data_IF_148934733404
#
_entry.id   IF_148934733404
#
_cell.length_a   1.000
_cell.length_b   1.000
_cell.length_c   1.000
_cell.angle_alpha   90.00
_cell.angle_beta   90.00
_cell.angle_gamma   90.00
#
_symmetry.space_group_name_H-M   'P 1'
#
loop_
_entity.id
_entity.type
_entity.pdbx_description
1 polymer ?
#
# COMPACT_ATOMS: atom_id res chain seq x y z
N UNK A 1 3.25 13.84 18.62
CA UNK A 1 1.91 15.05 17.67
C UNK A 1 1.35 14.13 16.51
N UNK A 2 0.29 13.75 16.84
CA UNK A 2 -0.15 12.92 15.70
C UNK A 2 -0.45 13.90 14.07
N UNK A 3 0.23 12.89 13.05
CA UNK A 3 0.42 13.31 11.90
C UNK A 3 -1.28 13.75 11.19
N UNK A 4 -1.27 14.77 10.71
CA UNK A 4 -3.16 14.85 10.34
C UNK A 4 -3.04 13.95 9.48
N UNK A 5 -4.54 13.12 9.74
CA UNK A 5 -4.68 11.80 9.10
C UNK A 5 -5.22 12.41 7.82
N UNK A 6 -4.48 11.95 6.64
CA UNK A 6 -4.66 12.17 5.31
C UNK A 6 -5.61 11.71 4.74
N UNK A 7 -6.10 12.84 4.11
CA UNK A 7 -7.97 12.60 3.92
C UNK A 7 -8.21 11.20 3.24
N UNK A 8 -9.29 10.40 3.93
CA UNK A 8 -9.17 9.24 2.95
C UNK A 8 -9.51 9.19 1.57
N UNK A 9 -10.47 10.37 1.39
CA UNK A 9 -11.00 10.42 -0.32
C UNK A 9 -10.31 10.43 -1.22
N UNK A 10 -8.74 10.45 -0.73
CA UNK A 10 -7.58 10.59 -1.61
C UNK A 10 -7.61 9.01 -2.32
N UNK A 11 -8.16 7.90 -1.08
CA UNK A 11 -7.40 6.40 -1.54
C UNK A 11 -8.79 5.89 -1.88
N UNK A 12 -8.79 4.63 -2.73
CA UNK A 12 -10.02 3.76 -2.91
C UNK A 12 -10.04 3.27 -1.19
N UNK A 13 -11.82 2.97 -1.30
CA UNK A 13 -12.57 2.64 -0.13
C UNK A 13 -13.14 1.40 -0.03
N UNK A 14 -12.76 0.24 -1.12
CA UNK A 14 -13.28 -1.29 -1.42
C UNK A 14 -12.67 -1.93 -0.62
N UNK A 15 -13.44 -2.44 -0.15
CA UNK A 15 -13.17 -3.66 1.13
C UNK A 15 -12.21 -4.67 1.17
N UNK A 16 -10.83 -4.48 1.65
CA UNK A 16 -9.65 -5.06 1.80
C UNK A 16 -9.84 -6.51 1.45
N UNK A 17 -9.04 -7.79 0.84
CA UNK A 17 -8.92 -8.71 0.76
C UNK A 17 -7.82 -9.04 2.42
N UNK A 18 -8.62 -9.09 3.37
CA UNK A 18 -7.10 -9.45 4.45
C UNK A 18 -7.19 -10.72 5.23
N UNK A 19 -5.99 -11.38 5.30
CA UNK A 19 -5.90 -12.99 5.73
C UNK A 19 -6.61 -13.52 7.04
N UNK A 20 -7.81 -13.22 7.37
CA UNK A 20 -8.16 -12.67 8.70
C UNK A 20 -8.97 -14.71 9.09
N UNK A 21 -8.02 -14.97 10.33
CA UNK A 21 -8.69 -16.14 10.98
C UNK A 21 -10.01 -16.36 11.14
N UNK A 22 -10.71 -17.66 11.25
CA UNK A 22 -12.15 -17.78 11.45
C UNK A 22 -12.90 -16.84 12.79
N UNK A 23 -11.80 -16.78 13.85
CA UNK A 23 -11.89 -15.98 15.04
C UNK A 23 -11.65 -14.06 15.00
N UNK A 24 -10.86 -13.87 13.98
CA UNK A 24 -11.09 -12.88 13.76
C UNK A 24 -12.18 -12.53 13.10
N UNK A 25 -12.65 -13.22 11.96
CA UNK A 25 -13.65 -12.57 11.38
C UNK A 25 -15.57 -12.78 12.77
N UNK A 26 -14.97 -13.25 13.66
CA UNK A 26 -16.12 -13.43 14.34
C UNK A 26 -16.16 -11.98 15.30
N UNK A 27 -14.67 -11.75 15.59
CA UNK A 27 -14.59 -10.31 16.68
C UNK A 27 -14.85 -9.34 15.83
N UNK A 28 -14.11 -8.98 14.70
CA UNK A 28 -15.06 -8.29 13.83
C UNK A 28 -16.32 -8.37 13.54
N UNK A 29 -17.24 -9.12 13.21
CA UNK A 29 -18.47 -9.44 13.18
C UNK A 29 -19.09 -8.73 14.71
N UNK A 30 -18.35 -8.91 15.71
CA UNK A 30 -19.27 -8.78 16.96
C UNK A 30 -18.78 -7.26 17.54
N UNK A 31 -17.63 -6.95 17.17
CA UNK A 31 -17.01 -5.06 17.23
C UNK A 31 -18.19 -4.57 16.13
N UNK A 32 -18.91 -4.87 15.27
CA UNK A 32 -19.61 -4.31 14.20
C UNK A 32 -18.49 -3.47 13.42
N UNK A 33 -17.04 -3.82 13.13
CA UNK A 33 -16.50 -2.82 12.46
C UNK A 33 -16.84 -4.02 10.67
N UNK A 34 -16.80 -2.66 9.83
CA UNK A 34 -16.76 -3.39 8.70
C UNK A 34 -15.32 -3.18 8.02
N UNK A 35 -14.92 -4.38 6.80
CA UNK A 35 -14.03 -4.44 6.68
C UNK A 35 -12.95 -3.58 5.85
N UNK A 36 -13.99 -2.11 4.99
CA UNK A 36 -13.81 -1.32 4.07
C UNK A 36 -13.04 -0.30 5.38
N UNK A 37 -13.77 -0.20 6.64
CA UNK A 37 -13.11 0.82 7.68
C UNK A 37 -11.36 0.57 8.28
N UNK A 38 -11.09 -1.06 7.87
CA UNK A 38 -9.88 -1.50 9.11
C UNK A 38 -8.66 -0.48 8.63
N UNK A 39 -8.56 -0.23 7.35
CA UNK A 39 -7.24 0.55 6.92
C UNK A 39 -7.07 2.18 7.51
N UNK A 40 -8.27 2.59 8.21
CA UNK A 40 -8.81 3.83 8.94
C UNK A 40 -8.71 3.94 10.27
N UNK A 41 -9.35 3.03 10.67
CA UNK A 41 -9.11 2.82 12.04
C UNK A 41 -7.47 2.46 12.56
N UNK A 42 -7.73 3.28 13.82
CA UNK A 42 -6.42 3.35 14.48
C UNK A 42 -6.13 2.13 14.89
N UNK A 43 -4.81 1.16 14.83
CA UNK A 43 -5.07 -0.18 15.29
C UNK A 43 -4.84 -0.59 16.80
N UNK A 44 -4.57 0.37 17.56
CA UNK A 44 -4.84 0.80 19.05
C UNK A 44 -6.17 0.30 19.62
N UNK A 45 -7.28 1.40 18.64
CA UNK A 45 -8.61 1.12 18.61
C UNK A 45 -9.27 -0.23 18.12
N UNK A 46 -8.89 -0.34 16.87
CA UNK A 46 -9.16 -1.59 16.34
C UNK A 46 -8.85 -2.95 17.10
N UNK A 47 -7.73 -3.04 18.30
CA UNK A 47 -7.64 -4.23 19.18
C UNK A 47 -8.01 -3.92 20.35
N UNK A 48 -8.24 -2.41 21.05
CA UNK A 48 -9.42 -2.22 22.02
C UNK A 48 -11.10 -2.93 21.83
N UNK A 49 -11.53 -2.55 20.11
CA UNK A 49 -12.71 -3.15 20.44
C UNK A 49 -13.05 -4.45 19.84
N UNK A 50 -11.79 -4.92 19.32
CA UNK A 50 -12.45 -6.56 18.48
C UNK A 50 -11.62 -7.78 19.89
N UNK A 51 -10.52 -7.37 20.57
CA UNK A 51 -9.84 -8.01 21.54
C UNK A 51 -8.48 -8.69 20.69
N UNK A 52 -9.09 -8.68 19.36
CA UNK A 52 -7.33 -9.17 18.16
C UNK A 52 -5.99 -8.18 19.09
N UNK A 53 -5.01 -9.34 19.09
CA UNK A 53 -3.60 -8.84 19.76
C UNK A 53 -3.26 -7.45 18.59
N UNK A 54 -2.62 -6.33 19.36
CA UNK A 54 -2.26 -4.95 18.83
C UNK A 54 -1.51 -5.16 17.68
N UNK A 55 -0.56 -6.03 17.50
CA UNK A 55 0.47 -6.66 16.44
C UNK A 55 -0.04 -6.78 15.37
N UNK A 56 -0.88 -7.97 15.30
CA UNK A 56 -2.07 -8.21 14.55
C UNK A 56 -3.29 -7.30 13.62
N UNK A 57 -3.08 -6.66 14.46
CA UNK A 57 -4.12 -5.23 14.24
C UNK A 57 -3.82 -4.51 13.64
N UNK A 58 -2.32 -4.22 14.04
CA UNK A 58 -0.68 -3.58 12.91
C UNK A 58 -0.72 -3.76 11.48
N UNK A 59 -0.55 -5.06 11.49
CA UNK A 59 -0.46 -6.00 10.42
C UNK A 59 -1.78 -5.52 9.40
N UNK A 60 -3.12 -6.19 10.09
CA UNK A 60 -4.02 -5.94 9.11
C UNK A 60 -4.95 -5.07 8.67
N UNK A 61 -4.15 -3.73 9.27
CA UNK A 61 -4.48 -2.31 8.95
C UNK A 61 -3.99 -1.69 8.03
N UNK A 62 -2.33 -2.21 8.04
CA UNK A 62 -0.93 -1.71 6.92
C UNK A 62 -1.47 -2.50 5.31
N UNK A 63 -2.08 -3.77 5.65
CA UNK A 63 -2.51 -4.47 4.62
C UNK A 63 -3.86 -4.17 4.05
N UNK A 64 -4.61 -3.54 4.64
CA UNK A 64 -5.61 -2.96 4.28
C UNK A 64 -5.33 -1.61 3.62
N UNK A 65 -4.41 -0.89 4.31
CA UNK A 65 -4.08 0.11 3.72
C UNK A 65 -3.40 0.44 2.32
N UNK A 66 -2.25 -0.61 2.67
CA UNK A 66 -1.39 -0.95 1.19
C UNK A 66 -2.22 -0.96 -0.10
N UNK A 67 -4.09 -2.39 0.22
CA UNK A 67 -4.80 -1.98 -0.88
C UNK A 67 -5.37 -1.08 -1.15
N UNK A 68 -5.57 -0.13 -0.35
CA UNK A 68 -6.42 1.61 -1.01
C UNK A 68 -5.94 2.18 -2.24
N UNK A 69 -4.42 1.90 -2.41
CA UNK A 69 -3.69 2.08 -3.69
C UNK A 69 -3.47 1.65 -4.95
N UNK A 70 -3.96 2.39 -5.86
CA UNK A 70 -3.62 2.05 -7.26
C UNK A 70 -3.24 0.61 -7.66
N UNK A 71 -3.06 -0.08 -8.69
CA UNK A 71 -2.52 -1.57 -8.68
C UNK A 71 -1.86 -2.35 -7.95
N UNK A 72 -2.22 -1.64 -6.33
CA UNK A 72 -1.84 -2.22 -5.11
C UNK A 72 -2.82 -3.49 -4.93
N UNK A 73 -2.51 -4.91 -5.20
CA UNK A 73 -4.21 -6.15 -4.75
C UNK A 73 -3.34 -6.29 -3.42
N UNK A 74 -3.81 -7.77 -2.99
CA UNK A 74 -3.46 -8.06 -1.63
C UNK A 74 -2.20 -9.36 -1.67
N UNK A 75 -1.89 -9.77 -3.05
CA UNK A 75 -0.18 -10.49 -2.80
C UNK A 75 0.41 -9.37 -2.35
N UNK A 76 0.39 -8.16 -3.45
CA UNK A 76 1.56 -7.05 -2.92
C UNK A 76 1.58 -6.69 -2.13
N UNK A 77 0.16 -6.43 -1.69
CA UNK A 77 0.33 -5.31 -0.13
C UNK A 77 0.88 -6.83 0.81
N UNK A 78 0.55 -7.53 0.96
CA UNK A 78 1.33 -8.35 1.76
C UNK A 78 3.32 -8.66 1.18
N UNK A 79 3.69 -8.85 0.20
CA UNK A 79 5.07 -8.60 -0.11
C UNK A 79 5.29 -7.34 0.39
N UNK A 80 4.92 -6.50 0.22
CA UNK A 80 5.10 -4.51 0.87
C UNK A 80 5.39 -4.78 2.37
N UNK A 81 4.56 -5.46 3.26
CA UNK A 81 4.65 -5.77 3.93
C UNK A 81 5.90 -6.78 4.52
N UNK A 82 6.48 -7.80 4.09
CA UNK A 82 7.19 -8.45 4.07
C UNK A 82 8.60 -7.99 3.83
N UNK A 83 8.53 -6.65 2.94
CA UNK A 83 9.60 -6.48 3.52
C UNK A 83 10.24 -5.13 3.79
N UNK A 84 8.83 -5.24 5.15
CA UNK A 84 9.13 -4.27 6.04
C UNK A 84 8.74 -2.91 6.12
N UNK A 85 7.82 -2.48 5.63
CA UNK A 85 7.12 -1.59 5.05
C UNK A 85 5.82 -1.72 5.85
N UNK A 86 5.46 -0.58 6.77
CA UNK A 86 4.51 -0.96 7.82
C UNK A 86 3.17 0.16 7.70
N UNK A 87 3.60 1.78 6.98
CA UNK A 87 2.92 2.41 6.41
C UNK A 87 3.00 2.82 5.56
N UNK A 88 2.28 3.99 5.33
CA UNK A 88 2.28 5.21 4.04
C UNK A 88 3.99 6.24 4.25
N UNK A 89 4.35 6.41 5.76
CA UNK A 89 5.14 6.62 5.66
C UNK A 89 6.20 5.73 5.24
N UNK A 90 6.56 4.78 5.66
CA UNK A 90 7.15 3.94 5.13
C UNK A 90 7.54 4.27 3.79
N UNK A 91 6.30 3.97 3.38
CA UNK A 91 6.22 3.67 1.44
C UNK A 91 6.79 5.38 1.09
N UNK A 92 6.38 6.49 1.54
CA UNK A 92 6.61 7.78 0.71
C UNK A 92 8.46 7.44 1.05
N UNK A 93 9.01 7.24 1.91
CA UNK A 93 10.70 7.30 1.88
C UNK A 93 11.30 6.00 0.97
N UNK A 94 10.80 5.32 0.81
CA UNK A 94 11.06 4.44 -0.13
C UNK A 94 11.66 4.99 -1.76
N UNK A 95 12.42 4.37 -2.15
CA UNK A 95 12.92 3.84 -3.48
C UNK A 95 12.54 2.44 -4.16
N UNK A 96 11.71 2.82 -5.12
CA UNK A 96 10.96 1.84 -6.01
C UNK A 96 12.28 1.07 -6.64
N UNK A 97 12.85 1.07 -6.97
CA UNK A 97 14.45 0.38 -7.54
C UNK A 97 14.87 -0.52 -6.28
N UNK A 98 15.07 0.33 -5.20
CA UNK A 98 15.37 -0.44 -4.00
C UNK A 98 14.38 -1.49 -3.55
N UNK A 99 13.14 -1.26 -3.57
CA UNK A 99 11.97 -1.86 -3.24
C UNK A 99 12.19 -3.29 -4.45
N UNK A 100 12.66 -3.37 -5.41
CA UNK A 100 12.26 -4.27 -6.22
C UNK A 100 13.50 -5.08 -6.12
N UNK A 101 14.83 -4.50 -6.45
CA UNK A 101 15.94 -5.37 -5.44
C UNK A 101 15.85 -5.97 -4.51
N UNK A 102 15.41 -5.48 -3.33
CA UNK A 102 14.90 -6.52 -2.45
C UNK A 102 13.72 -7.34 -1.96
N UNK A 103 12.69 -7.15 -3.19
CA UNK A 103 11.66 -7.98 -3.70
C UNK A 103 12.59 -8.96 -4.61
N UNK A 104 13.46 -9.02 -5.07
CA UNK A 104 13.80 -10.04 -6.13
C UNK A 104 14.71 -10.70 -5.43
N UNK A 105 15.83 -9.90 -4.67
CA UNK A 105 16.54 -11.30 -3.48
C UNK A 105 15.68 -11.52 -2.73
N UNK A 106 14.57 -11.59 -1.90
CA UNK A 106 13.74 -12.30 -1.23
C UNK A 106 13.26 -13.69 -1.79
N UNK A 107 12.39 -13.38 -3.33
CA UNK A 107 11.73 -14.38 -3.90
C UNK A 107 12.76 -15.53 -4.58
N UNK A 108 14.40 -14.67 -4.28
CA UNK A 108 15.31 -15.67 -4.61
C UNK A 108 15.55 -16.42 -6.45
N UNK A 109 14.60 -15.59 -6.99
CA UNK A 109 14.56 -15.87 -8.54
C UNK A 109 13.98 -14.14 -9.57
N UNK A 110 14.86 -14.40 -10.59
CA UNK A 110 14.19 -13.12 -11.24
C UNK A 110 12.79 -12.95 -11.24
N UNK A 111 12.41 -11.53 -11.06
CA UNK A 111 11.07 -11.15 -10.98
C UNK A 111 10.97 -10.49 -12.11
N UNK A 112 9.38 -10.11 -12.53
CA UNK A 112 8.94 -9.61 -13.79
C UNK A 112 9.09 -8.11 -13.56
N UNK A 113 9.83 -7.47 -14.10
CA UNK A 113 10.10 -6.04 -13.70
C UNK A 113 8.73 -4.92 -13.47
N UNK A 114 7.77 -5.47 -14.44
CA UNK A 114 6.57 -4.74 -13.65
C UNK A 114 6.39 -4.65 -12.49
N UNK A 115 6.98 -5.13 -11.56
CA UNK A 115 6.99 -5.17 -10.12
C UNK A 115 7.42 -3.83 -9.71
N UNK A 116 8.68 -3.38 -10.46
CA UNK A 116 9.11 -2.00 -9.92
C UNK A 116 8.37 -0.85 -10.40
N UNK A 117 7.46 -1.38 -11.65
CA UNK A 117 6.57 0.05 -12.33
C UNK A 117 5.19 -0.27 -11.04
N UNK A 118 4.78 -1.25 -10.24
CA UNK A 118 4.12 -1.07 -9.37
C UNK A 118 3.99 -0.71 -8.04
N UNK A 119 5.85 -0.58 -7.79
CA UNK A 119 6.45 -0.16 -6.31
C UNK A 119 6.46 1.37 -6.76
N UNK A 120 6.85 1.73 -8.28
CA UNK A 120 6.86 3.15 -8.82
C UNK A 120 5.16 3.70 -8.18
N UNK A 121 4.39 3.46 -8.62
CA UNK A 121 2.99 3.41 -8.60
C UNK A 121 2.40 3.70 -7.10
N UNK A 122 2.75 2.79 -5.95
CA UNK A 122 2.61 3.04 -4.87
C UNK A 122 3.39 3.96 -4.21
N UNK A 123 4.72 4.65 -4.22
CA UNK A 123 5.59 5.25 -3.93
C UNK A 123 4.64 6.57 -4.04
N UNK A 124 4.44 6.72 -5.20
CA UNK A 124 3.94 8.28 -5.76
C UNK A 124 2.91 8.91 -5.05
N UNK A 125 1.96 7.40 -5.00
CA UNK A 125 0.35 7.74 -4.88
C UNK A 125 0.63 8.22 -3.23
N UNK A 126 1.55 7.78 -2.32
CA UNK A 126 1.68 8.00 -1.28
C UNK A 126 2.18 9.16 -0.62
N UNK A 127 3.13 10.16 -1.64
CA UNK A 127 4.06 11.07 -2.17
C UNK A 127 2.75 12.05 -2.22
N UNK A 128 2.23 11.82 -3.37
CA UNK A 128 1.02 12.74 -3.78
C UNK A 128 -0.32 12.06 -3.43
N UNK A 129 -1.27 12.44 -3.05
CA UNK A 129 -2.55 12.14 -2.96
C UNK A 129 -3.50 12.72 -3.74
N UNK A 130 -2.89 13.86 -4.58
CA UNK A 130 -3.66 14.40 -5.89
C UNK A 130 -3.43 13.94 -6.86
N UNK A 131 -2.09 12.64 -7.22
CA UNK A 131 -2.15 12.47 -8.26
C UNK A 131 -3.32 12.27 -9.02
N UNK A 132 -2.67 12.30 -10.55
CA UNK A 132 -4.18 12.37 -11.82
C UNK A 132 -4.09 10.45 -11.70
N UNK A 133 -5.28 10.22 -12.20
CA UNK A 133 -5.85 9.07 -12.29
C UNK A 133 -5.41 8.07 -12.87
N UNK A 134 -5.14 8.66 -14.25
CA UNK A 134 -4.20 7.62 -15.01
C UNK A 134 -2.97 7.26 -14.46
N UNK A 135 -2.34 8.12 -14.01
CA UNK A 135 -1.02 7.59 -12.84
C UNK A 135 -1.19 6.32 -11.45
N UNK A 136 -2.51 6.71 -11.29
CA UNK A 136 -2.69 5.57 -10.07
C UNK A 136 -2.65 4.30 -10.82
N UNK A 137 -2.35 4.15 -12.25
CA UNK A 137 -2.27 2.82 -12.81
C UNK A 137 -0.82 2.53 -13.43
N UNK A 138 -0.40 0.98 -12.68
CA UNK A 138 1.31 1.16 -12.87
C UNK A 138 1.61 1.09 -14.50
N UNK A 139 0.93 0.74 -15.38
CA UNK A 139 1.18 1.02 -16.63
C UNK A 139 1.84 2.56 -16.93
N UNK A 140 1.31 3.52 -16.05
CA UNK A 140 1.87 4.69 -16.57
C UNK A 140 3.36 4.95 -16.36
N UNK A 141 3.87 3.83 -15.23
CA UNK A 141 5.42 4.17 -14.91
C UNK A 141 6.49 3.28 -15.69
N UNK A 142 5.80 2.21 -16.92
CA UNK A 142 7.10 1.84 -17.67
C UNK A 142 8.40 3.14 -18.28
N UNK A 143 7.61 3.89 -18.42
CA UNK A 143 8.86 4.62 -19.13
C UNK A 143 9.39 5.12 -17.87
N UNK A 144 9.13 5.61 -17.01
CA UNK A 144 9.73 6.04 -15.42
C UNK A 144 11.11 4.53 -14.94
N UNK A 145 10.63 3.37 -15.71
CA UNK A 145 11.83 2.72 -14.78
C UNK A 145 13.11 2.47 -14.65
N UNK A 146 13.57 2.45 -13.39
CA UNK A 146 15.64 2.71 -12.98
C UNK A 146 15.33 3.44 -12.98
N UNK A 147 14.68 4.93 -13.00
CA UNK A 147 15.20 6.58 -12.59
C UNK A 147 14.68 6.41 -11.27
N UNK A 148 15.52 7.77 -10.68
CA UNK A 148 14.84 8.06 -9.15
C UNK A 148 13.88 8.53 -9.14
N UNK A 149 13.03 8.72 -7.83
CA UNK A 149 11.58 8.70 -7.45
C UNK A 149 11.24 10.45 -7.57
N UNK A 150 12.56 10.99 -8.09
CA UNK A 150 12.20 12.12 -7.84
C UNK A 150 12.20 13.04 -9.41
N UNK A 151 11.91 11.96 -9.96
CA UNK A 151 11.68 12.23 -11.77
C UNK A 151 10.98 12.58 -12.31
N UNK A 152 9.18 12.44 -11.97
CA UNK A 152 8.04 11.67 -12.30
C UNK A 152 6.62 12.60 -11.94
N UNK A 153 5.91 12.96 -12.67
CA UNK A 153 5.97 14.83 -13.33
C UNK A 153 5.24 15.12 -12.72
N UNK A 154 5.20 17.02 -12.84
CA UNK A 154 4.28 18.10 -13.22
C UNK A 154 4.56 18.27 -14.53
N UNK A 155 5.38 17.89 -15.49
CA UNK A 155 5.65 18.58 -17.37
C UNK A 155 5.52 17.72 -17.93
N UNK A 156 6.65 16.86 -17.98
CA UNK A 156 6.86 16.14 -19.34
C UNK A 156 5.87 14.53 -19.90
N UNK A 157 5.51 14.90 -20.66
CA UNK A 157 4.24 14.36 -21.72
C UNK A 157 5.51 13.00 -21.69
N UNK A 158 4.76 11.75 -21.45
CA UNK A 158 6.01 10.29 -21.64
C UNK A 158 6.29 10.50 -23.02
N UNK A 159 7.25 9.83 -23.36
CA UNK A 159 7.65 9.70 -25.08
C UNK A 159 6.67 8.61 -25.29
N UNK A 160 6.06 8.71 -26.84
CA UNK A 160 5.55 8.29 -26.86
C UNK A 160 6.25 6.95 -27.88
N UNK A 161 6.16 5.58 -27.37
CA UNK A 161 6.20 4.25 -28.34
C UNK A 161 6.30 4.51 -30.30
#
# INVERSE_FOLDING_TARGET
MSAPARDPRAFKTAAPQLPLRPQERTALRRARIRLRDTAWTPPEQFAAETGIPLDRCRMLSALARFQSLGSVGPSLAADIWALGYRSFDDLAKADPAEMYMAFTARVGRPVDPCVEDVFRCAVAQVRDPDLPAEARNWWYWLPYRGTSVAAVPGETTPPRS
#
